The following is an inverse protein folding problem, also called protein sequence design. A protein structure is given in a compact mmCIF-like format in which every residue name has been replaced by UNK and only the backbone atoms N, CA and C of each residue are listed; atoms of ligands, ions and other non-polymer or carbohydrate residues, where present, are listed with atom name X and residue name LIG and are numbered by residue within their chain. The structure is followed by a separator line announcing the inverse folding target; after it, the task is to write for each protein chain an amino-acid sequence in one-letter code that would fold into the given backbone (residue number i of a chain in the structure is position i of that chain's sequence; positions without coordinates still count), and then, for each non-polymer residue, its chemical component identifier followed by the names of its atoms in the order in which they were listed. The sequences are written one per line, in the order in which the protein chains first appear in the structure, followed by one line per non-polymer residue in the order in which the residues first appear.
data_IF_856336935038
#
_entry.id   IF_856336935038
#
_cell.length_a   1.000
_cell.length_b   1.000
_cell.length_c   1.000
_cell.angle_alpha   90.00
_cell.angle_beta   90.00
_cell.angle_gamma   90.00
#
_symmetry.space_group_name_H-M   'P 1'
#
loop_
_entity.id
_entity.type
_entity.pdbx_description
1 polymer ?
#
# COMPACT_ATOMS: atom_id res chain seq x y z
N UNK A 1 16.82 -10.03 -6.38
CA UNK A 1 16.71 -8.72 -5.61
C UNK A 1 18.59 -8.05 -5.67
N UNK A 2 19.67 -8.83 -5.25
CA UNK A 2 20.65 -8.09 -5.05
C UNK A 2 20.98 -7.06 -6.51
N UNK A 3 20.54 -6.96 -8.19
CA UNK A 3 20.76 -6.58 -9.21
C UNK A 3 19.72 -4.91 -8.81
N UNK A 4 18.86 -4.80 -8.52
CA UNK A 4 18.00 -3.80 -8.03
C UNK A 4 18.79 -2.77 -7.60
N UNK A 5 19.72 -3.44 -6.28
CA UNK A 5 20.63 -2.44 -5.40
C UNK A 5 21.56 -1.55 -5.99
N UNK A 6 22.02 -2.45 -6.83
CA UNK A 6 23.17 -1.44 -7.81
C UNK A 6 22.85 -0.84 -8.79
N UNK A 7 21.33 -0.69 -9.74
CA UNK A 7 20.96 0.13 -9.96
C UNK A 7 20.75 1.69 -9.76
N UNK A 8 20.28 1.70 -8.54
CA UNK A 8 20.26 2.66 -7.22
C UNK A 8 21.56 3.19 -6.97
N UNK A 9 22.50 2.99 -6.79
CA UNK A 9 24.23 3.35 -6.59
C UNK A 9 24.95 3.69 -7.52
N UNK A 10 24.28 3.95 -9.26
CA UNK A 10 24.96 4.59 -9.83
C UNK A 10 24.27 5.65 -10.44
N UNK A 11 22.93 5.84 -10.01
CA UNK A 11 22.37 7.37 -10.07
C UNK A 11 22.75 8.51 -9.23
N UNK A 12 23.17 8.38 -8.09
CA UNK A 12 23.47 9.58 -7.54
C UNK A 12 24.53 10.06 -7.33
N UNK A 13 25.29 9.94 -8.97
CA UNK A 13 26.60 11.09 -9.22
C UNK A 13 25.68 12.09 -10.23
N UNK A 14 24.47 12.06 -11.02
CA UNK A 14 23.80 12.53 -11.66
C UNK A 14 23.32 13.21 -11.29
N UNK A 15 22.75 14.10 -9.91
CA UNK A 15 21.98 14.97 -9.57
C UNK A 15 22.99 16.13 -9.16
N UNK A 16 24.02 16.11 -9.22
CA UNK A 16 25.51 16.95 -8.52
C UNK A 16 25.48 18.42 -10.16
N UNK A 17 24.66 18.17 -11.43
CA UNK A 17 25.19 18.47 -12.92
C UNK A 17 23.65 19.47 -12.82
N UNK A 18 22.43 19.22 -12.28
CA UNK A 18 21.38 19.97 -12.32
C UNK A 18 21.42 21.42 -11.36
N UNK A 19 21.98 21.59 -10.37
CA UNK A 19 22.01 22.50 -10.04
C UNK A 19 22.61 23.65 -9.94
N UNK A 20 23.34 23.75 -11.24
CA UNK A 20 24.27 24.89 -12.20
C UNK A 20 23.61 25.65 -12.86
N UNK A 21 22.55 25.21 -13.53
CA UNK A 21 21.46 25.68 -14.94
C UNK A 21 20.42 26.42 -14.32
N UNK A 22 19.86 26.87 -13.57
CA UNK A 22 19.29 27.89 -13.21
C UNK A 22 19.94 29.39 -12.98
N UNK A 23 21.03 29.29 -12.42
CA UNK A 23 21.69 30.66 -12.26
C UNK A 23 21.85 31.67 -13.42
N UNK A 24 21.50 31.67 -14.62
CA UNK A 24 22.18 32.75 -15.29
C UNK A 24 21.33 33.72 -16.02
N UNK A 25 19.38 33.76 -15.80
CA UNK A 25 18.25 33.65 -16.26
C UNK A 25 17.52 35.39 -16.16
N UNK A 26 18.79 36.13 -15.46
CA UNK A 26 18.10 37.88 -14.97
C UNK A 26 19.06 38.61 -15.79
N UNK A 27 19.09 39.35 -16.64
CA UNK A 27 19.48 40.96 -16.69
C UNK A 27 19.09 41.44 -18.03
N UNK A 28 18.21 42.31 -18.03
CA UNK A 28 18.30 44.10 -19.26
C UNK A 28 17.16 44.42 -19.36
N UNK A 29 17.06 45.58 -18.27
CA UNK A 29 15.68 46.55 -18.89
C UNK A 29 16.99 47.59 -19.72
N UNK A 30 16.12 48.14 -20.80
CA UNK A 30 16.27 49.56 -20.85
C UNK A 30 15.72 50.13 -22.30
N UNK A 31 14.83 50.76 -22.39
CA UNK A 31 14.89 52.09 -23.37
C UNK A 31 13.98 52.77 -23.19
N UNK A 32 14.27 54.06 -23.40
CA UNK A 32 13.01 55.38 -23.42
C UNK A 32 12.43 56.02 -24.30
N UNK A 33 12.15 56.71 -24.03
CA UNK A 33 11.02 58.29 -25.03
C UNK A 33 9.84 57.68 -25.65
N UNK A 34 8.78 58.83 -26.03
CA UNK A 34 8.50 60.02 -25.20
C UNK A 34 7.34 60.96 -25.18
N UNK A 35 6.91 61.77 -24.96
CA UNK A 35 6.24 62.74 -24.60
C UNK A 35 5.28 63.70 -25.45
N UNK A 36 4.64 63.47 -26.60
CA UNK A 36 4.28 64.78 -26.66
C UNK A 36 3.10 64.61 -27.86
N UNK A 37 1.81 64.98 -28.01
CA UNK A 37 1.02 65.68 -29.29
C UNK A 37 -0.34 64.50 -29.34
N UNK A 38 -1.51 64.99 -30.12
CA UNK A 38 -2.00 65.80 -29.70
C UNK A 38 -3.65 65.73 -30.02
N UNK A 39 -4.28 65.75 -29.18
CA UNK A 39 -5.97 66.33 -29.38
C UNK A 39 -6.49 66.17 -31.06
N UNK A 40 -7.37 65.70 -31.72
CA UNK A 40 -8.40 66.03 -32.36
C UNK A 40 -9.12 64.97 -33.11
N UNK A 41 -11.09 64.70 -32.77
CA UNK A 41 -12.05 65.40 -33.59
C UNK A 41 -12.10 63.60 -34.66
N UNK A 42 -12.75 63.10 -34.45
CA UNK A 42 -13.75 62.06 -34.82
C UNK A 42 -14.94 61.29 -33.96
N UNK A 43 -15.80 62.08 -33.17
CA UNK A 43 -16.65 62.45 -33.76
C UNK A 43 -17.75 60.95 -34.18
N UNK A 44 -18.65 60.23 -34.04
CA UNK A 44 -19.31 59.28 -34.64
C UNK A 44 -19.24 58.76 -35.61
N UNK A 45 -19.79 57.50 -35.30
CA UNK A 45 -21.01 56.83 -36.36
C UNK A 45 -20.11 55.29 -36.61
N UNK A 46 -21.39 53.85 -35.83
CA UNK A 46 -21.56 52.53 -36.09
C UNK A 46 -20.34 51.80 -36.33
N UNK A 47 -20.11 51.62 -35.46
CA UNK A 47 -20.52 49.98 -35.72
C UNK A 47 -21.05 49.69 -34.07
N UNK A 48 -22.21 48.94 -33.74
CA UNK A 48 -22.69 47.52 -32.75
C UNK A 48 -21.71 46.41 -33.11
N UNK A 49 -20.47 46.47 -33.03
CA UNK A 49 -19.46 45.17 -32.86
C UNK A 49 -19.95 45.18 -31.40
N UNK A 50 -20.55 43.88 -30.97
CA UNK A 50 -20.97 43.17 -30.11
C UNK A 50 -19.54 42.57 -29.87
N UNK A 51 -19.00 43.54 -28.54
CA UNK A 51 -17.79 42.75 -28.06
C UNK A 51 -18.29 41.22 -27.56
N UNK A 52 -17.53 40.28 -28.67
CA UNK A 52 -17.12 39.03 -27.61
C UNK A 52 -16.18 39.05 -27.35
N UNK A 53 -16.05 39.58 -25.76
CA UNK A 53 -15.32 39.49 -24.78
C UNK A 53 -15.23 38.05 -24.95
N UNK A 54 -14.53 37.36 -25.38
CA UNK A 54 -13.56 36.29 -25.26
C UNK A 54 -13.19 35.75 -23.93
N UNK A 55 -13.89 35.69 -22.86
CA UNK A 55 -13.86 35.83 -21.45
C UNK A 55 -12.06 34.52 -22.18
N UNK A 56 -10.94 34.76 -21.72
CA UNK A 56 -10.35 34.08 -21.83
C UNK A 56 -9.84 33.36 -20.69
N UNK A 57 -10.88 32.00 -20.74
CA UNK A 57 -10.94 30.93 -20.16
C UNK A 57 -9.37 30.96 -19.94
N UNK A 58 -8.72 30.66 -18.79
CA UNK A 58 -7.17 30.89 -18.48
C UNK A 58 -6.80 29.71 -18.13
N UNK A 59 -6.92 28.61 -19.33
CA UNK A 59 -6.47 27.08 -18.81
C UNK A 59 -5.44 26.63 -18.66
N UNK A 60 -5.24 25.77 -17.57
CA UNK A 60 -4.31 24.65 -17.44
C UNK A 60 -3.16 25.04 -18.73
N UNK A 61 -1.83 25.23 -18.80
CA UNK A 61 -0.72 24.82 -19.71
C UNK A 61 -0.27 23.44 -20.07
N UNK A 62 -0.55 23.51 -20.78
CA UNK A 62 0.04 22.17 -20.97
C UNK A 62 1.48 21.74 -20.78
N UNK A 63 2.47 22.31 -20.31
CA UNK A 63 3.41 22.47 -19.76
C UNK A 63 3.27 22.21 -18.63
N UNK A 64 2.61 22.52 -18.04
CA UNK A 64 2.20 22.49 -16.06
C UNK A 64 1.84 21.27 -16.01
N UNK A 65 0.68 21.01 -16.95
CA UNK A 65 0.41 19.46 -16.80
C UNK A 65 1.32 18.13 -16.86
N UNK A 66 2.05 18.41 -17.96
CA UNK A 66 3.35 17.65 -18.25
C UNK A 66 4.27 17.51 -17.13
N UNK A 67 4.67 18.59 -16.73
CA UNK A 67 5.55 18.59 -15.00
C UNK A 67 4.70 17.75 -14.13
N UNK A 68 3.72 18.00 -14.14
CA UNK A 68 2.87 17.60 -12.54
C UNK A 68 2.66 15.70 -13.28
N UNK A 69 2.64 15.49 -14.42
CA UNK A 69 2.63 14.09 -14.63
C UNK A 69 3.74 12.92 -14.67
N UNK A 70 5.19 13.92 -14.86
CA UNK A 70 6.63 14.05 -14.42
C UNK A 70 6.68 13.14 -12.96
N UNK A 71 6.25 14.25 -12.07
CA UNK A 71 6.11 14.11 -10.49
C UNK A 71 5.53 12.86 -9.91
N UNK A 72 4.69 12.66 -10.33
CA UNK A 72 3.45 11.53 -10.04
C UNK A 72 4.01 10.34 -10.60
N UNK A 73 4.51 10.45 -11.78
CA UNK A 73 5.10 9.12 -12.50
C UNK A 73 6.33 8.52 -11.42
N UNK A 74 6.87 9.60 -10.90
CA UNK A 74 8.71 9.60 -10.37
C UNK A 74 7.81 8.40 -8.86
N UNK A 75 7.37 9.31 -8.00
CA UNK A 75 6.64 9.08 -6.81
C UNK A 75 5.97 7.52 -7.01
N UNK A 76 5.24 7.43 -8.00
CA UNK A 76 3.89 6.21 -7.80
C UNK A 76 5.04 4.86 -8.15
N UNK A 77 6.42 5.20 -9.08
CA UNK A 77 7.42 3.81 -9.17
C UNK A 77 7.59 3.57 -7.58
N UNK A 78 8.02 4.26 -6.85
CA UNK A 78 8.46 3.78 -5.24
C UNK A 78 7.66 3.46 -4.53
N UNK A 79 6.19 3.83 -4.77
CA UNK A 79 4.86 4.23 -3.97
C UNK A 79 4.36 2.62 -4.16
N UNK A 80 4.41 1.85 -5.49
CA UNK A 80 3.43 0.90 -5.62
C UNK A 80 4.08 -0.78 -4.79
N UNK A 81 5.09 -0.60 -5.01
CA UNK A 81 5.51 -2.31 -4.63
C UNK A 81 5.75 -1.93 -2.99
N UNK A 82 5.94 -0.63 -1.92
CA UNK A 82 5.85 -0.59 -0.84
C UNK A 82 4.54 -1.32 -0.49
N UNK A 83 3.05 -0.32 -0.82
CA UNK A 83 2.12 -0.48 -0.58
C UNK A 83 1.18 -1.93 -0.92
N UNK A 84 1.58 -2.60 -1.74
CA UNK A 84 1.70 -4.11 -1.95
C UNK A 84 1.70 -4.82 -1.04
N UNK A 85 3.20 -4.91 -0.29
CA UNK A 85 3.46 -5.49 1.03
C UNK A 85 2.58 -5.24 2.40
N UNK A 86 2.26 -4.00 2.35
CA UNK A 86 1.53 -3.48 3.36
C UNK A 86 -0.37 -3.99 3.20
N UNK A 87 -0.57 -4.00 2.08
CA UNK A 87 -1.76 -5.19 1.79
C UNK A 87 -1.65 -6.72 2.13
N UNK A 88 -0.74 -6.87 1.52
CA UNK A 88 -0.56 -8.46 2.52
C UNK A 88 -0.35 -8.56 3.14
N UNK A 89 0.13 -8.08 4.19
CA UNK A 89 0.20 -8.39 5.66
C UNK A 89 -1.21 -8.05 6.06
N UNK A 90 -1.87 -7.33 5.97
CA UNK A 90 -2.97 -6.71 6.29
C UNK A 90 -4.34 -7.81 5.79
N UNK A 91 -4.10 -8.20 4.50
CA UNK A 91 -5.11 -9.65 4.64
C UNK A 91 -4.64 -10.87 5.14
N UNK A 92 -2.82 -11.20 5.79
CA UNK A 92 -2.65 -12.38 6.85
C UNK A 92 -2.95 -11.93 8.26
N UNK A 93 -3.20 -10.76 8.28
CA UNK A 93 -3.97 -10.67 10.01
C UNK A 93 -5.03 -10.68 10.03
N UNK A 94 -5.94 -10.27 8.94
CA UNK A 94 -7.80 -11.36 8.89
C UNK A 94 -7.42 -11.99 9.41
N UNK A 95 -7.19 -12.86 8.83
CA UNK A 95 -6.85 -14.65 9.35
C UNK A 95 -6.17 -14.73 10.48
N UNK A 96 -5.55 -13.93 11.36
CA UNK A 96 -5.01 -14.32 12.92
C UNK A 96 -6.21 -13.44 13.50
N UNK A 97 -7.28 -12.19 13.41
CA UNK A 97 -7.73 -12.31 13.78
C UNK A 97 -9.41 -12.74 13.82
N UNK A 98 -9.45 -13.88 12.89
CA UNK A 98 -10.53 -14.28 12.69
C UNK A 98 -10.29 -15.80 13.89
N UNK A 99 -9.02 -16.32 14.09
CA UNK A 99 -8.57 -17.59 15.05
C UNK A 99 -8.54 -17.27 15.82
N UNK A 100 -8.76 -15.85 16.84
CA UNK A 100 -8.53 -15.49 18.10
C UNK A 100 -9.56 -16.26 19.39
N UNK A 101 -10.62 -16.34 18.29
CA UNK A 101 -12.08 -17.01 18.94
C UNK A 101 -11.58 -18.27 19.24
N UNK A 102 -10.98 -19.08 18.18
CA UNK A 102 -10.49 -20.78 18.26
C UNK A 102 -9.50 -20.83 19.14
N UNK A 103 -8.22 -19.97 19.10
CA UNK A 103 -7.35 -19.83 20.22
C UNK A 103 -7.96 -20.02 21.50
N UNK A 104 -9.02 -18.46 22.23
CA UNK A 104 -9.42 -18.96 23.20
C UNK A 104 -10.07 -20.35 23.73
N UNK A 105 -10.76 -20.57 22.94
CA UNK A 105 -11.61 -21.77 23.03
C UNK A 105 -10.92 -23.22 23.60
N UNK A 106 -9.49 -23.37 22.45
CA UNK A 106 -8.47 -24.15 22.74
C UNK A 106 -7.68 -23.88 23.86
N UNK A 107 -7.20 -22.96 24.47
CA UNK A 107 -6.50 -22.63 26.02
C UNK A 107 -7.70 -23.15 27.01
N UNK A 108 -8.55 -22.35 27.02
CA UNK A 108 -10.03 -22.93 27.84
C UNK A 108 -10.29 -24.37 27.92
N UNK A 109 -10.03 -25.39 26.89
CA UNK A 109 -9.96 -26.76 27.00
C UNK A 109 -9.08 -27.40 27.43
N UNK A 110 -7.34 -26.82 27.04
CA UNK A 110 -6.16 -27.44 27.80
C UNK A 110 -6.21 -27.01 29.04
N UNK A 111 -6.91 -25.85 29.65
CA UNK A 111 -7.18 -25.61 30.90
C UNK A 111 -7.77 -26.32 31.85
N UNK A 112 -8.55 -26.80 31.33
CA UNK A 112 -9.57 -27.69 32.32
C UNK A 112 -9.55 -29.17 32.07
N UNK A 113 -9.06 -29.39 30.36
CA UNK A 113 -8.75 -30.99 30.99
C UNK A 113 -6.87 -31.43 30.83
N UNK A 114 -6.45 -30.30 30.22
CA UNK A 114 -4.43 -30.76 30.87
C UNK A 114 -4.04 -30.94 29.97
N UNK A 115 -4.64 -31.40 28.47
CA UNK A 115 -4.74 -32.08 27.25
C UNK A 115 -5.33 -30.86 25.76
N UNK A 116 -4.45 -30.88 24.79
CA UNK A 116 -5.39 -30.06 23.61
C UNK A 116 -6.18 -31.40 23.19
N UNK A 117 -7.34 -30.75 22.60
CA UNK A 117 -8.61 -31.43 21.88
C UNK A 117 -8.00 -32.05 20.56
N UNK A 118 -7.98 -33.58 20.27
CA UNK A 118 -7.60 -33.70 19.73
C UNK A 118 -8.48 -34.65 18.30
N UNK A 119 -8.17 -35.42 17.61
CA UNK A 119 -9.61 -35.50 16.22
C UNK A 119 -11.03 -34.75 16.66
N UNK A 120 -11.35 -33.90 15.39
CA UNK A 120 -12.65 -33.04 15.22
C UNK A 120 -12.43 -31.75 16.50
N UNK A 121 -11.58 -31.31 16.35
CA UNK A 121 -11.65 -30.63 17.82
C UNK A 121 -12.92 -29.33 17.38
N UNK A 122 -13.07 -29.08 16.24
CA UNK A 122 -14.56 -28.33 16.58
C UNK A 122 -15.09 -28.75 16.35
N UNK A 123 -15.78 -29.97 16.73
CA UNK A 123 -17.00 -30.56 17.22
C UNK A 123 -17.09 -30.95 18.73
N UNK A 124 -15.68 -31.05 18.93
CA UNK A 124 -15.39 -31.51 20.49
C UNK A 124 -15.71 -29.91 21.46
N UNK A 125 -15.86 -29.03 20.82
CA UNK A 125 -15.52 -27.79 21.46
C UNK A 125 -16.63 -26.31 21.13
N UNK A 126 -17.58 -27.65 19.79
CA UNK A 126 -18.62 -26.78 19.43
C UNK A 126 -18.39 -25.49 18.47
N UNK A 127 -17.46 -25.32 18.06
CA UNK A 127 -17.08 -24.83 17.24
C UNK A 127 -17.73 -25.15 15.79
N UNK A 128 -17.88 -23.95 14.80
CA UNK A 128 -18.39 -23.93 13.29
C UNK A 128 -17.18 -25.13 12.51
N UNK A 129 -18.06 -25.43 11.69
CA UNK A 129 -16.48 -25.86 10.67
C UNK A 129 -15.71 -25.42 9.87
N UNK A 130 -14.46 -25.78 9.97
CA UNK A 130 -13.28 -25.37 9.39
C UNK A 130 -13.78 -24.08 8.27
N UNK A 131 -14.53 -25.15 7.62
CA UNK A 131 -14.76 -24.42 6.19
C UNK A 131 -15.81 -23.14 6.24
N UNK A 132 -16.03 -22.80 7.57
CA UNK A 132 -17.48 -21.85 7.99
C UNK A 132 -16.85 -20.64 8.21
N UNK A 133 -15.37 -20.72 8.65
CA UNK A 133 -14.46 -20.04 9.06
C UNK A 133 -13.85 -19.26 8.13
N UNK A 134 -15.01 -18.19 7.45
CA UNK A 134 -13.92 -17.45 5.96
C UNK A 134 -14.38 -15.75 6.31
N UNK A 135 -13.27 -15.54 5.33
CA UNK A 135 -12.89 -13.92 5.46
C UNK A 135 -12.98 -13.57 3.74
N UNK A 136 -12.51 -12.21 4.10
CA UNK A 136 -11.89 -11.60 2.36
C UNK A 136 -10.91 -12.23 1.94
N UNK A 137 -9.82 -12.56 2.81
CA UNK A 137 -8.61 -13.41 2.62
C UNK A 137 -8.64 -14.54 2.79
N UNK A 138 -9.37 -15.20 3.63
CA UNK A 138 -9.14 -16.59 4.19
C UNK A 138 -10.30 -17.60 4.09
N UNK A 139 -9.74 -18.63 3.37
CA UNK A 139 -10.52 -19.83 2.75
C UNK A 139 -11.25 -20.64 4.04
N UNK A 140 -10.56 -21.01 5.04
CA UNK A 140 -10.74 -21.98 6.17
C UNK A 140 -9.88 -22.08 7.26
N UNK A 141 -10.63 -22.14 8.36
CA UNK A 141 -9.77 -22.10 9.59
C UNK A 141 -9.62 -23.57 10.32
N UNK A 142 -8.58 -24.66 10.31
CA UNK A 142 -8.56 -25.38 11.09
C UNK A 142 -8.12 -25.79 12.37
N UNK A 143 -8.60 -26.44 13.22
CA UNK A 143 -7.90 -26.38 14.65
C UNK A 143 -7.88 -28.11 15.08
N UNK A 144 -6.29 -28.51 14.98
CA UNK A 144 -6.12 -30.14 14.73
C UNK A 144 -5.19 -29.82 16.15
N UNK A 145 -5.30 -30.64 17.39
CA UNK A 145 -4.68 -30.80 18.67
C UNK A 145 -4.37 -29.37 18.93
N UNK A 146 -2.78 -28.91 18.67
CA UNK A 146 -2.18 -27.72 18.96
C UNK A 146 -1.86 -26.87 18.50
N UNK A 147 -2.20 -27.24 17.28
CA UNK A 147 -2.06 -26.23 15.61
C UNK A 147 -3.27 -26.03 15.32
N UNK A 148 -3.79 -24.51 15.30
CA UNK A 148 -4.75 -23.66 14.11
C UNK A 148 -4.28 -23.64 13.06
N UNK A 149 -4.75 -24.36 11.76
CA UNK A 149 -4.02 -23.79 10.43
C UNK A 149 -5.51 -22.82 9.89
N UNK A 150 -4.79 -21.78 9.50
CA UNK A 150 -5.53 -20.80 8.66
C UNK A 150 -4.72 -20.92 7.14
N UNK A 151 -5.88 -21.38 6.07
CA UNK A 151 -5.90 -21.17 4.81
C UNK A 151 -6.37 -19.95 4.17
N UNK A 152 -5.88 -19.56 3.42
CA UNK A 152 -5.54 -18.41 2.58
C UNK A 152 -6.29 -18.62 1.32
N UNK A 153 -6.97 -17.32 0.95
CA UNK A 153 -7.46 -17.84 -0.45
C UNK A 153 -6.26 -17.53 -1.95
N UNK A 154 -6.13 -17.57 -2.97
CA UNK A 154 -5.74 -17.18 -4.15
C UNK A 154 -5.46 -15.48 -3.97
N UNK A 155 -5.94 -14.22 -3.44
CA UNK A 155 -5.28 -12.96 -2.88
C UNK A 155 -3.84 -13.02 -2.16
N UNK A 156 -3.65 -14.08 -1.63
CA UNK A 156 -2.55 -14.11 -0.47
C UNK A 156 -1.35 -14.96 -1.16
N UNK A 157 -0.78 -14.27 -1.80
CA UNK A 157 0.29 -14.65 -2.82
C UNK A 157 1.13 -15.90 -2.20
N UNK A 158 0.87 -17.10 -2.91
CA UNK A 158 1.80 -18.03 -2.77
C UNK A 158 2.32 -19.16 -3.59
N UNK A 159 3.59 -19.08 -2.97
CA UNK A 159 5.10 -19.81 -3.54
C UNK A 159 4.69 -21.06 -3.51
N UNK A 160 4.31 -21.54 -4.41
CA UNK A 160 4.44 -23.20 -4.56
C UNK A 160 3.25 -23.67 -3.93
N UNK A 161 2.39 -23.69 -3.37
CA UNK A 161 0.91 -24.36 -3.02
C UNK A 161 0.32 -23.30 -2.38
N UNK A 162 -0.91 -23.84 -1.23
CA UNK A 162 -1.81 -22.52 -0.83
C UNK A 162 -1.35 -22.43 0.23
N UNK A 163 -1.22 -20.86 0.76
CA UNK A 163 -0.71 -20.09 1.17
C UNK A 163 -1.82 -20.10 2.83
N UNK A 164 -0.63 -20.73 3.58
CA UNK A 164 -1.15 -21.10 5.14
C UNK A 164 -0.43 -20.25 6.69
N UNK A 165 -1.06 -19.83 6.92
CA UNK A 165 -0.62 -19.43 8.91
C UNK A 165 -0.76 -20.67 10.06
N UNK A 166 0.19 -21.17 10.20
CA UNK A 166 0.12 -22.01 11.32
C UNK A 166 0.62 -21.29 12.58
N UNK A 167 -0.54 -21.73 13.40
CA UNK A 167 -0.58 -20.91 14.65
C UNK A 167 -0.47 -22.51 15.69
N UNK A 168 0.73 -22.38 16.44
CA UNK A 168 1.26 -23.67 17.43
C UNK A 168 1.25 -22.98 18.77
N UNK A 169 0.30 -23.87 19.39
CA UNK A 169 0.11 -23.18 21.00
C UNK A 169 1.59 -24.28 21.77
N UNK A 170 2.06 -23.64 22.64
CA UNK A 170 3.01 -24.51 23.75
C UNK A 170 2.79 -23.80 24.76
N UNK A 171 3.05 -24.96 25.79
CA UNK A 171 2.53 -25.06 27.40
C UNK A 171 4.08 -25.35 28.24
N UNK A 172 4.87 -24.40 27.80
CA UNK A 172 5.94 -24.74 28.64
C UNK A 172 5.67 -23.95 30.57
N UNK A 173 5.91 -25.01 31.45
CA UNK A 173 5.43 -24.70 32.76
C UNK A 173 4.25 -23.74 33.25
N UNK A 174 3.28 -24.42 32.54
CA UNK A 174 2.14 -23.39 32.71
C UNK A 174 1.29 -22.18 32.24
N UNK A 175 2.25 -21.59 31.56
CA UNK A 175 1.54 -20.42 30.55
C UNK A 175 1.58 -20.88 28.79
N UNK A 176 0.25 -20.66 28.27
CA UNK A 176 0.24 -21.52 26.87
C UNK A 176 0.81 -19.53 26.33
N UNK A 177 1.51 -20.17 25.45
CA UNK A 177 2.12 -19.51 24.25
C UNK A 177 1.36 -19.69 22.46
N UNK A 178 1.27 -19.16 21.86
CA UNK A 178 1.45 -19.49 20.48
C UNK A 178 2.60 -19.00 19.92
N UNK A 179 3.10 -19.86 18.75
CA UNK A 179 4.28 -19.56 18.20
C UNK A 179 3.41 -19.90 16.64
N UNK A 180 3.88 -18.95 16.04
CA UNK A 180 3.29 -18.45 14.55
C UNK A 180 4.26 -18.46 13.30
N UNK A 181 4.02 -19.18 12.12
CA UNK A 181 4.46 -19.58 11.28
C UNK A 181 3.98 -19.46 9.75
N UNK A 182 4.58 -18.46 8.81
CA UNK A 182 3.92 -19.08 7.48
C UNK A 182 4.01 -20.29 7.14
N UNK A 183 3.55 -20.74 6.06
CA UNK A 183 3.84 -21.93 4.74
C UNK A 183 3.35 -21.45 3.90
N UNK A 184 4.28 -21.57 2.46
CA UNK A 184 3.82 -20.92 1.37
C UNK A 184 3.50 -19.30 0.90
N UNK A 185 3.77 -18.58 2.15
CA UNK A 185 4.46 -16.97 2.30
C UNK A 185 5.48 -16.55 2.44
N UNK A 186 5.80 -15.40 1.71
CA UNK A 186 7.03 -14.52 1.60
C UNK A 186 7.24 -13.84 2.81
N UNK A 187 8.63 -14.33 3.66
CA UNK A 187 8.72 -14.00 4.66
C UNK A 187 8.40 -12.35 4.66
N UNK A 188 9.10 -11.09 3.40
CA UNK A 188 8.14 -10.02 3.78
C UNK A 188 7.25 -9.62 3.92
N UNK A 189 5.91 -10.43 4.12
CA UNK A 189 4.51 -10.37 4.15
C UNK A 189 4.21 -11.00 5.76
N UNK A 190 4.86 -11.61 6.09
CA UNK A 190 4.39 -11.83 7.41
C UNK A 190 4.80 -10.62 8.43
N UNK A 191 3.36 -11.18 9.56
CA UNK A 191 3.72 -10.16 10.43
C UNK A 191 4.67 -10.50 11.38
N UNK A 192 5.20 -9.41 12.50
CA UNK A 192 6.27 -9.51 13.09
C UNK A 192 5.94 -10.31 14.23
N UNK A 193 4.63 -11.10 14.41
CA UNK A 193 4.97 -11.86 15.29
C UNK A 193 4.85 -13.68 14.41
N UNK A 194 4.69 -13.58 13.36
CA UNK A 194 5.09 -14.73 12.78
C UNK A 194 6.42 -14.68 11.95
N UNK A 195 7.57 -14.26 12.60
CA UNK A 195 8.67 -14.21 11.77
C UNK A 195 9.58 -15.22 13.04
N UNK A 196 10.16 -16.13 12.54
CA UNK A 196 11.02 -17.40 13.34
C UNK A 196 12.03 -16.39 14.14
#
# INVERSE_FOLDING_TARGET
MRSMIKFFRERLYVDAIEAAVVSRGIKSGLSIRDSSMQNSRVRNMMLRRREHAFVQESGFTLMELLIVLALIATISMIAIPLYSNYLQRAKITEGLTLAKGIQLEAELYYALNGDWPRENAHQALGLDKASDYRGNSVESIALEGNEITITYNDEVGAEGGPARLILRAEAPGGTIRWRCSGENIAEDHLPKECLP
#
